data_IF_542932932562
#
_entry.id   IF_542932932562
#
_cell.length_a   1.000
_cell.length_b   1.000
_cell.length_c   1.000
_cell.angle_alpha   90.00
_cell.angle_beta   90.00
_cell.angle_gamma   90.00
#
_symmetry.space_group_name_H-M   'P 1'
#
loop_
_entity.id
_entity.type
_entity.pdbx_description
1 polymer ?
#
# COMPACT_ATOMS: atom_id res chain seq x y z
N UNK A 1 -7.77 -7.35 -21.80
CA UNK A 1 -7.11 -6.49 -20.58
C UNK A 1 -8.30 -6.22 -19.67
N UNK A 2 -7.54 -6.53 -18.32
CA UNK A 2 -8.60 -6.15 -17.76
C UNK A 2 -9.09 -4.99 -17.38
N UNK A 3 -10.93 -4.66 -17.46
CA UNK A 3 -11.25 -3.74 -17.45
C UNK A 3 -10.83 -2.56 -16.03
N UNK A 4 -9.71 -1.58 -16.12
CA UNK A 4 -9.02 -0.63 -14.97
C UNK A 4 -8.44 -0.81 -14.86
N UNK A 5 -7.28 -1.81 -15.60
CA UNK A 5 -6.06 -1.04 -15.73
C UNK A 5 -5.92 -0.05 -16.81
N UNK A 6 -5.13 1.16 -17.21
CA UNK A 6 -5.17 1.93 -18.31
C UNK A 6 -3.39 2.00 -18.47
N UNK A 7 -3.06 1.86 -19.31
CA UNK A 7 -1.77 2.53 -20.10
C UNK A 7 -1.81 4.32 -20.33
N UNK A 8 -0.75 5.19 -20.00
CA UNK A 8 -0.25 5.82 -19.63
C UNK A 8 1.33 6.21 -19.99
N UNK A 9 1.25 7.50 -20.33
CA UNK A 9 2.73 8.01 -20.18
C UNK A 9 3.36 7.97 -18.76
N UNK A 10 4.60 7.07 -18.36
CA UNK A 10 5.43 7.12 -17.04
C UNK A 10 5.57 8.55 -16.66
N UNK A 11 5.23 8.31 -15.29
CA UNK A 11 5.12 9.51 -14.30
C UNK A 11 5.65 9.49 -13.13
N UNK A 12 6.75 9.81 -13.64
CA UNK A 12 7.95 9.88 -12.06
C UNK A 12 7.75 11.15 -11.35
N UNK A 13 7.45 11.71 -11.78
CA UNK A 13 7.02 13.14 -10.71
C UNK A 13 5.74 13.13 -10.33
N UNK A 14 5.10 12.76 -10.29
CA UNK A 14 3.92 12.12 -9.57
C UNK A 14 4.34 11.48 -8.33
N UNK A 15 4.73 9.97 -8.92
CA UNK A 15 5.93 9.11 -8.36
C UNK A 15 6.39 9.26 -7.36
N UNK A 16 7.22 10.24 -6.73
CA UNK A 16 8.22 11.08 -6.31
C UNK A 16 7.11 11.80 -5.06
N UNK A 17 6.24 12.55 -5.62
CA UNK A 17 5.45 13.13 -5.05
C UNK A 17 4.92 12.23 -3.82
N UNK A 18 4.39 10.89 -4.29
CA UNK A 18 3.53 9.85 -3.79
C UNK A 18 3.96 9.34 -2.44
N UNK A 19 5.42 9.24 -3.12
CA UNK A 19 6.81 8.71 -2.46
C UNK A 19 6.92 9.35 -0.94
N UNK A 20 6.92 10.95 -1.29
CA UNK A 20 7.42 11.79 -0.19
C UNK A 20 5.96 11.82 0.79
N UNK A 21 4.99 11.73 -0.05
CA UNK A 21 3.56 11.68 1.24
C UNK A 21 3.46 10.46 2.21
N UNK A 22 4.01 9.09 1.15
CA UNK A 22 4.13 7.73 2.25
C UNK A 22 5.43 8.48 3.21
N UNK A 23 6.29 8.83 3.19
CA UNK A 23 7.43 8.79 3.92
C UNK A 23 6.68 9.78 4.91
N UNK A 24 6.19 10.86 5.17
CA UNK A 24 5.41 11.22 5.65
C UNK A 24 4.48 11.00 6.49
N UNK A 25 4.05 10.12 6.42
CA UNK A 25 2.78 9.01 7.03
C UNK A 25 3.46 8.07 7.54
N UNK A 26 4.19 7.02 7.36
CA UNK A 26 5.30 6.20 7.98
C UNK A 26 5.77 7.29 9.14
N UNK A 27 6.54 8.26 9.37
CA UNK A 27 6.77 8.89 10.59
C UNK A 27 6.15 9.70 11.53
N UNK A 28 4.57 10.02 11.12
CA UNK A 28 3.91 10.10 12.00
C UNK A 28 2.77 8.91 12.52
N UNK A 29 3.06 7.57 11.58
CA UNK A 29 2.68 6.32 12.41
C UNK A 29 3.94 6.29 13.13
N UNK A 30 4.94 6.40 13.59
CA UNK A 30 5.85 6.20 14.63
C UNK A 30 5.83 7.09 15.95
N UNK A 31 4.92 8.47 15.59
CA UNK A 31 4.36 9.26 17.10
C UNK A 31 3.10 9.00 17.49
N UNK A 32 2.24 8.61 16.85
CA UNK A 32 0.95 8.00 17.33
C UNK A 32 0.96 7.06 18.95
N UNK A 33 0.25 6.61 19.44
CA UNK A 33 -0.08 6.16 20.65
C UNK A 33 -0.91 5.19 19.97
N UNK A 34 -0.12 3.64 19.76
CA UNK A 34 -0.25 2.52 19.17
C UNK A 34 -1.87 1.91 20.04
N UNK A 35 -1.39 1.91 20.91
CA UNK A 35 -3.06 1.66 21.78
C UNK A 35 -4.37 2.32 21.69
N UNK A 36 -3.62 3.69 21.47
CA UNK A 36 -5.13 4.58 21.59
C UNK A 36 -5.38 4.25 19.77
N UNK A 37 -4.53 4.42 18.78
CA UNK A 37 -5.03 4.57 17.87
C UNK A 37 -4.39 3.46 16.30
N UNK A 38 -4.87 2.38 17.22
CA UNK A 38 -4.01 1.25 16.45
C UNK A 38 -5.49 1.08 15.14
N UNK A 39 -6.53 0.92 14.94
CA UNK A 39 -7.23 1.58 13.45
C UNK A 39 -6.84 1.98 12.99
N UNK A 40 -6.60 3.07 13.17
CA UNK A 40 -5.93 4.57 12.23
C UNK A 40 -4.30 3.80 12.00
N UNK A 41 -3.98 3.50 12.24
CA UNK A 41 -2.61 2.95 12.33
C UNK A 41 -2.39 2.07 10.87
N UNK A 42 -3.73 0.87 11.46
CA UNK A 42 -3.38 0.27 10.10
C UNK A 42 -4.22 0.30 9.06
N UNK A 43 -5.20 1.19 9.70
CA UNK A 43 -5.43 2.36 8.16
C UNK A 43 -4.36 2.59 7.14
N UNK A 44 -3.51 3.59 7.67
CA UNK A 44 -2.70 4.21 7.32
C UNK A 44 -1.56 3.55 6.33
N UNK A 45 -0.84 2.19 7.40
CA UNK A 45 -0.40 1.64 6.98
C UNK A 45 -1.05 1.28 5.49
N UNK A 46 -1.93 0.45 5.22
CA UNK A 46 -2.57 -0.11 4.05
C UNK A 46 -2.65 1.42 2.72
N UNK A 47 -2.91 2.76 3.45
CA UNK A 47 -2.37 3.75 2.40
C UNK A 47 -1.11 3.90 1.83
N UNK A 48 -0.03 3.71 3.07
CA UNK A 48 1.02 3.90 2.68
C UNK A 48 1.71 2.69 1.16
N UNK A 49 1.30 1.47 1.66
CA UNK A 49 1.28 0.81 0.88
C UNK A 49 0.96 0.77 -0.77
N UNK A 50 -0.42 1.29 -0.58
CA UNK A 50 -1.39 1.70 -1.60
C UNK A 50 -0.76 2.37 -2.37
N UNK A 51 0.15 3.78 -1.75
CA UNK A 51 0.38 4.74 -2.28
C UNK A 51 1.97 4.41 -2.92
N UNK A 52 3.01 3.02 -2.61
CA UNK A 52 3.74 3.09 -2.91
C UNK A 52 3.51 2.23 -4.23
N UNK A 53 2.33 1.09 -4.17
CA UNK A 53 2.18 0.05 -5.44
C UNK A 53 1.39 1.19 -6.50
N UNK A 54 1.00 2.15 -6.13
CA UNK A 54 0.43 3.22 -7.06
C UNK A 54 1.52 4.26 -7.96
N UNK A 55 2.52 4.45 -6.93
CA UNK A 55 3.88 4.94 -7.51
C UNK A 55 4.87 4.56 -8.26
N UNK A 56 4.94 3.04 -7.89
CA UNK A 56 5.44 1.82 -8.84
C UNK A 56 5.08 1.75 -9.93
N UNK A 57 3.36 1.85 -10.12
CA UNK A 57 2.45 1.38 -11.04
C UNK A 57 2.76 2.68 -12.24
N UNK A 58 2.32 3.80 -12.08
CA UNK A 58 2.67 5.32 -12.70
C UNK A 58 4.24 4.95 -12.97
N UNK A 59 5.24 4.76 -12.77
CA UNK A 59 6.29 4.72 -13.31
C UNK A 59 6.29 3.54 -14.32
N UNK A 60 6.13 2.56 -13.91
CA UNK A 60 5.85 1.56 -15.22
C UNK A 60 4.45 1.75 -16.33
N UNK A 61 4.29 2.98 -16.62
CA UNK A 61 2.86 3.33 -17.86
C UNK A 61 2.06 3.39 -17.39
N UNK A 62 1.65 2.85 -16.26
CA UNK A 62 -0.04 2.24 -15.77
C UNK A 62 -0.80 3.06 -14.94
N UNK A 63 -2.36 3.14 -14.99
CA UNK A 63 -2.68 3.10 -13.95
C UNK A 63 -3.95 2.75 -13.36
N UNK A 64 -4.44 2.47 -12.25
CA UNK A 64 -5.65 1.89 -12.08
C UNK A 64 -6.90 3.03 -12.23
N UNK A 65 -8.29 2.97 -12.17
CA UNK A 65 -9.28 3.25 -12.49
C UNK A 65 -10.54 2.58 -12.40
N UNK A 66 -11.45 2.98 -11.70
CA UNK A 66 -12.92 2.58 -11.31
C UNK A 66 -12.95 1.59 -10.07
N UNK A 67 -14.12 0.86 -9.98
CA UNK A 67 -14.27 0.43 -9.34
C UNK A 67 -13.70 -1.01 -8.74
N UNK A 68 -12.74 -1.09 -7.88
CA UNK A 68 -11.72 -2.42 -6.94
C UNK A 68 -10.57 -2.03 -8.06
N UNK A 69 -10.23 -0.95 -7.88
CA UNK A 69 -9.08 -0.22 -8.38
C UNK A 69 -7.40 -0.68 -7.14
N UNK A 70 -8.27 -0.67 -6.56
CA UNK A 70 -7.24 -1.38 -5.04
C UNK A 70 -7.23 -2.41 -5.02
N UNK A 71 -7.71 -3.22 -5.83
CA UNK A 71 -7.75 -4.89 -5.62
C UNK A 71 -7.00 -4.72 -6.97
N UNK A 72 -6.87 -4.43 -7.94
CA UNK A 72 -6.05 -4.58 -9.19
C UNK A 72 -4.78 -3.90 -9.05
N UNK A 73 -4.40 -2.93 -8.45
CA UNK A 73 -3.13 -2.65 -7.59
C UNK A 73 -2.12 -3.58 -6.99
N UNK A 74 -3.00 -4.82 -6.10
CA UNK A 74 -2.29 -5.77 -5.37
C UNK A 74 -1.86 -6.84 -6.60
N UNK A 75 -3.53 -7.29 -7.51
CA UNK A 75 -3.12 -8.05 -8.28
C UNK A 75 -1.93 -7.95 -9.78
N UNK A 76 -1.78 -6.60 -9.62
CA UNK A 76 -0.52 -5.83 -10.76
C UNK A 76 0.56 -6.40 -10.23
N UNK A 77 0.79 -6.11 -8.75
CA UNK A 77 1.82 -6.69 -7.99
C UNK A 77 2.38 -7.59 -8.13
N UNK A 78 1.07 -8.75 -7.86
CA UNK A 78 1.17 -10.04 -7.81
C UNK A 78 2.03 -10.67 -9.41
N UNK A 79 1.39 -10.29 -10.17
CA UNK A 79 1.75 -10.48 -11.48
C UNK A 79 2.91 -10.11 -12.13
N UNK A 80 3.43 -8.54 -11.65
CA UNK A 80 4.73 -8.27 -12.21
C UNK A 80 6.01 -8.18 -11.09
N UNK A 81 5.84 -8.96 -10.15
CA UNK A 81 6.50 -8.68 -9.34
C UNK A 81 6.91 -9.52 -8.04
N UNK A 82 7.53 -10.86 -8.99
CA UNK A 82 8.02 -12.02 -8.23
C UNK A 82 8.53 -12.25 -6.79
N UNK A 83 9.13 -11.09 -6.12
CA UNK A 83 9.82 -11.07 -5.18
C UNK A 83 8.67 -10.82 -3.88
N UNK A 84 7.78 -10.84 -4.06
CA UNK A 84 6.50 -11.08 -3.38
C UNK A 84 6.06 -12.45 -3.27
N UNK A 85 5.97 -12.85 -1.99
CA UNK A 85 5.39 -14.41 -1.49
C UNK A 85 3.89 -14.27 -1.24
N UNK A 86 3.31 -15.11 -1.55
CA UNK A 86 1.90 -14.99 -2.32
C UNK A 86 1.11 -14.92 -0.58
N UNK A 87 1.89 -15.07 0.76
CA UNK A 87 1.61 -14.50 1.97
C UNK A 87 1.67 -13.25 2.14
N UNK A 88 2.59 -12.34 0.73
CA UNK A 88 2.42 -11.03 1.55
C UNK A 88 1.43 -10.15 0.57
N UNK A 89 1.22 -10.78 -0.70
CA UNK A 89 0.15 -10.78 -1.39
C UNK A 89 -1.28 -10.54 -0.68
N UNK A 90 -1.47 -11.67 0.08
CA UNK A 90 -2.39 -12.36 1.03
C UNK A 90 -2.60 -10.86 2.20
N UNK A 91 -1.29 -10.58 2.89
CA UNK A 91 -1.76 -9.60 3.69
C UNK A 91 -1.84 -8.34 3.66
N UNK A 92 -1.27 -8.06 2.05
CA UNK A 92 -1.80 -6.84 1.44
C UNK A 92 -3.29 -6.48 1.21
N UNK A 93 -3.94 -7.54 0.63
CA UNK A 93 -5.35 -7.65 0.52
C UNK A 93 -6.00 -7.65 1.97
N UNK A 94 -5.86 -8.01 2.73
CA UNK A 94 -6.36 -8.35 3.93
C UNK A 94 -6.52 -7.17 4.65
N UNK A 95 -5.06 -6.24 4.49
CA UNK A 95 -5.11 -4.78 5.11
C UNK A 95 -6.38 -4.21 4.23
N UNK A 96 -6.48 -4.11 2.91
CA UNK A 96 -7.52 -3.44 2.01
C UNK A 96 -8.80 -3.96 2.75
N UNK A 97 -9.01 -5.21 2.92
CA UNK A 97 -10.67 -5.23 3.31
C UNK A 97 -10.33 -4.98 4.80
N UNK A 98 -9.53 -4.78 5.66
CA UNK A 98 -9.63 -3.98 6.87
C UNK A 98 -9.87 -2.81 6.94
N UNK A 99 -9.24 -1.85 6.13
CA UNK A 99 -9.30 -0.80 5.73
C UNK A 99 -10.57 -0.21 5.53
N UNK A 100 -11.29 -0.41 4.47
CA UNK A 100 -12.84 -0.42 4.38
C UNK A 100 -13.73 -0.76 5.01
N UNK A 101 -13.38 -1.87 6.18
CA UNK A 101 -14.35 -2.01 7.49
C UNK A 101 -13.97 -0.82 8.25
N UNK A 102 -12.66 0.24 8.45
CA UNK A 102 -12.37 1.02 9.52
C UNK A 102 -13.22 2.17 9.06
N UNK A 103 -12.98 2.46 7.47
CA UNK A 103 -13.31 3.66 6.79
C UNK A 103 -15.28 3.26 6.80
N UNK A 104 -15.73 2.82 6.45
CA UNK A 104 -17.33 2.02 5.86
C UNK A 104 -18.25 1.63 7.51
N UNK A 105 -17.70 1.23 8.22
CA UNK A 105 -17.97 0.35 9.17
C UNK A 105 -17.80 0.62 10.60
N UNK A 106 -16.86 1.67 10.91
CA UNK A 106 -15.90 2.00 12.08
C UNK A 106 -15.61 0.73 12.96
N UNK A 107 -14.79 -0.02 12.27
CA UNK A 107 -14.51 -1.36 12.72
C UNK A 107 -13.35 -1.00 13.63
N UNK A 108 -12.94 -1.26 14.58
CA UNK A 108 -12.22 -1.41 15.78
C UNK A 108 -10.95 -2.67 15.81
N UNK A 109 -10.11 -2.21 15.64
CA UNK A 109 -8.96 -3.27 15.41
C UNK A 109 -8.02 -3.31 16.47
N UNK A 110 -7.99 -4.23 17.13
CA UNK A 110 -6.98 -4.65 18.55
C UNK A 110 -5.55 -4.10 18.34
N UNK A 111 -4.99 -3.72 19.53
CA UNK A 111 -3.71 -3.92 19.34
C UNK A 111 -3.13 -5.29 19.20
N UNK A 112 -3.07 -5.84 19.47
CA UNK A 112 -2.36 -7.49 19.60
C UNK A 112 -2.17 -8.05 17.96
N UNK A 113 -3.29 -7.39 16.98
CA UNK A 113 -3.59 -7.33 15.63
C UNK A 113 -2.13 -6.66 14.94
N UNK A 114 -2.17 -5.22 15.36
CA UNK A 114 -0.98 -4.39 15.22
C UNK A 114 0.42 -4.57 15.48
N UNK A 115 0.41 -5.51 16.36
CA UNK A 115 1.45 -5.90 16.98
C UNK A 115 2.27 -7.46 16.43
N UNK A 116 1.15 -7.87 16.23
CA UNK A 116 1.61 -9.48 15.46
C UNK A 116 2.18 -8.69 14.10
N UNK A 117 1.88 -8.07 13.60
CA UNK A 117 1.56 -7.68 11.72
C UNK A 117 2.48 -6.61 11.47
N UNK A 118 2.93 -6.06 12.39
CA UNK A 118 3.58 -4.77 12.41
C UNK A 118 5.17 -5.02 11.39
N UNK A 119 5.75 -6.06 11.47
CA UNK A 119 6.80 -6.42 10.99
C UNK A 119 6.85 -6.93 9.66
N UNK A 120 5.86 -7.70 9.59
CA UNK A 120 5.34 -8.29 7.96
C UNK A 120 4.80 -7.18 7.35
N UNK A 121 4.24 -6.29 7.97
CA UNK A 121 3.70 -4.28 7.48
C UNK A 121 5.02 -3.90 6.89
N UNK A 122 6.05 -3.91 7.87
CA UNK A 122 7.24 -2.92 7.42
C UNK A 122 7.90 -3.88 6.51
N UNK A 123 8.38 -4.99 6.31
CA UNK A 123 8.74 -5.82 5.70
C UNK A 123 8.62 -5.17 3.98
N UNK A 124 7.08 -5.47 3.96
CA UNK A 124 6.49 -5.40 2.07
C UNK A 124 6.81 -4.27 2.01
N UNK A 125 6.75 -2.99 2.62
CA UNK A 125 6.47 -1.64 3.22
C UNK A 125 8.43 -1.11 2.56
N UNK A 126 9.33 -1.98 3.42
CA UNK A 126 10.96 -1.82 2.44
C UNK A 126 10.96 -2.37 1.01
N UNK A 127 10.73 -3.70 1.18
CA UNK A 127 10.55 -3.88 -0.37
C UNK A 127 9.92 -2.68 -1.77
N UNK A 128 8.68 -2.30 -1.37
CA UNK A 128 7.84 -1.55 -2.27
C UNK A 128 8.76 -0.24 -2.29
N UNK A 129 9.76 -0.08 -1.44
CA UNK A 129 10.42 1.25 -1.26
C UNK A 129 11.94 0.92 -1.85
N UNK A 130 12.23 0.07 -1.86
CA UNK A 130 13.43 -0.55 -2.40
C UNK A 130 13.38 -0.68 -3.87
N UNK A 131 12.03 -1.18 -4.83
CA UNK A 131 11.53 -1.43 -6.04
C UNK A 131 11.37 0.03 -6.28
N UNK A 132 10.67 1.17 -5.88
CA UNK A 132 10.15 2.58 -6.14
C UNK A 132 11.77 3.35 -6.66
N UNK A 133 12.66 3.08 -5.24
CA UNK A 133 13.85 3.68 -5.39
C UNK A 133 14.96 3.38 -6.84
N UNK A 134 14.83 2.00 -6.78
CA UNK A 134 15.37 1.48 -7.98
C UNK A 134 14.64 1.97 -9.64
N UNK A 135 13.69 2.32 -9.99
CA UNK A 135 13.03 2.68 -10.70
C UNK A 135 12.98 4.20 -11.18
N UNK A 136 13.06 5.01 -10.00
CA UNK A 136 13.37 6.46 -10.07
C UNK A 136 14.58 6.88 -9.90
N UNK A 137 15.69 6.35 -10.25
CA UNK A 137 17.11 6.27 -10.22
C UNK A 137 17.24 6.74 -12.09
#
# INVERSE_FOLDING_TARGET
>A
MDEGIVKISPDKEKAKSLFEMVNITLEMIKSVDSKKFSSLIIKDYYEAIRGLVTAILLVDGFKTEGEGAHKRLIDYLNVNYKQFSQYEISLIDDLRIIRNRIAYEGFFVKEDYLERKRKDISSIITKLVNILKDKLR
#
